data_IF_846934201960
#
_entry.id   IF_846934201960
#
_cell.length_a   1.000
_cell.length_b   1.000
_cell.length_c   1.000
_cell.angle_alpha   90.00
_cell.angle_beta   90.00
_cell.angle_gamma   90.00
#
_symmetry.space_group_name_H-M   'P 1'
#
loop_
_entity.id
_entity.type
_entity.pdbx_description
1 polymer ?
#
# COMPACT_ATOMS: atom_id res chain seq x y z
N UNK A 1 15.68 14.48 5.23
CA UNK A 1 14.20 14.33 5.10
C UNK A 1 13.69 15.31 5.69
N UNK A 2 12.54 15.68 4.48
CA UNK A 2 11.68 17.04 4.74
C UNK A 2 10.58 16.74 5.52
N UNK A 3 10.62 18.42 6.59
CA UNK A 3 9.90 18.50 7.49
C UNK A 3 9.80 18.45 8.97
N UNK A 4 8.99 18.74 9.65
CA UNK A 4 8.90 18.66 11.18
C UNK A 4 8.05 17.28 11.73
N UNK A 5 8.47 16.42 11.07
CA UNK A 5 7.75 15.51 11.53
C UNK A 5 8.50 14.51 12.51
N UNK A 6 7.30 13.24 13.20
CA UNK A 6 8.33 12.32 13.86
C UNK A 6 7.93 10.83 12.47
N UNK A 7 9.31 10.14 12.24
CA UNK A 7 9.67 9.91 11.30
C UNK A 7 9.40 8.31 11.97
N UNK A 8 9.58 6.99 11.24
CA UNK A 8 9.76 5.46 11.70
C UNK A 8 10.24 4.89 10.71
N UNK A 9 11.88 4.21 10.63
CA UNK A 9 12.39 3.77 9.78
C UNK A 9 11.76 2.21 9.69
N UNK A 10 11.79 1.90 8.32
CA UNK A 10 11.66 -0.01 9.16
C UNK A 10 12.56 -0.33 7.95
N UNK A 11 12.91 -1.33 8.75
CA UNK A 11 14.38 -2.37 8.00
C UNK A 11 13.76 -3.77 8.25
N UNK A 12 13.93 -4.19 7.07
CA UNK A 12 13.43 -5.31 6.63
C UNK A 12 14.52 -6.08 6.21
N UNK A 13 14.55 -7.59 5.99
CA UNK A 13 15.65 -8.01 5.60
C UNK A 13 14.99 -9.90 5.45
N UNK A 14 14.65 -10.63 4.61
CA UNK A 14 14.26 -11.80 4.04
C UNK A 14 15.26 -12.93 5.44
N UNK A 15 14.44 -13.19 6.04
CA UNK A 15 14.83 -14.24 7.12
C UNK A 15 15.12 -14.09 8.23
N UNK A 16 14.99 -12.35 8.52
CA UNK A 16 14.92 -11.68 9.73
C UNK A 16 13.77 -10.66 9.99
N UNK A 17 13.76 -10.69 11.56
CA UNK A 17 12.42 -9.91 12.09
C UNK A 17 12.32 -8.78 11.92
N UNK A 18 11.35 -8.13 10.95
CA UNK A 18 11.64 -6.65 11.17
C UNK A 18 11.61 -5.34 12.20
N UNK A 19 12.37 -4.80 12.04
CA UNK A 19 12.67 -3.43 13.10
C UNK A 19 12.43 -2.32 13.02
N UNK A 20 11.66 -1.98 13.49
CA UNK A 20 11.53 -0.47 13.54
C UNK A 20 12.14 0.69 14.39
N UNK A 21 12.79 1.87 13.87
CA UNK A 21 13.48 2.73 14.54
C UNK A 21 12.63 4.27 14.76
N UNK A 22 12.18 4.76 15.64
CA UNK A 22 11.52 6.18 16.09
C UNK A 22 12.63 7.00 15.74
N UNK A 23 12.49 8.01 14.73
CA UNK A 23 13.53 9.19 14.81
C UNK A 23 12.22 10.13 14.82
N UNK A 24 12.69 10.49 16.33
CA UNK A 24 12.42 11.37 17.18
C UNK A 24 11.83 13.05 16.36
N UNK A 25 10.89 13.53 16.62
CA UNK A 25 10.66 15.36 15.84
C UNK A 25 12.04 16.03 16.29
N UNK A 26 12.66 16.94 15.72
CA UNK A 26 13.03 18.26 15.83
C UNK A 26 14.37 17.97 15.96
N UNK A 27 15.23 16.97 15.24
CA UNK A 27 16.67 16.69 15.02
C UNK A 27 17.20 17.26 13.73
N UNK A 28 17.47 18.38 13.67
CA UNK A 28 17.98 19.25 12.54
C UNK A 28 19.20 19.07 11.87
N UNK A 29 19.78 17.89 12.26
CA UNK A 29 21.29 17.07 11.45
C UNK A 29 20.88 16.71 10.21
N UNK A 30 21.85 17.61 9.50
CA UNK A 30 21.85 16.90 7.99
C UNK A 30 22.18 15.33 7.93
N UNK A 31 22.60 14.83 8.85
CA UNK A 31 23.23 13.06 8.30
C UNK A 31 22.63 12.95 10.16
N UNK A 32 21.88 11.55 10.33
CA UNK A 32 21.72 11.33 11.60
C UNK A 32 22.15 9.76 11.13
N UNK A 33 23.04 9.66 12.60
CA UNK A 33 23.80 8.38 12.25
C UNK A 33 22.90 7.50 13.55
N UNK A 34 22.49 6.16 12.37
CA UNK A 34 21.77 5.06 13.20
C UNK A 34 22.19 4.18 13.97
N UNK A 35 23.93 3.99 14.02
CA UNK A 35 25.04 3.07 14.29
C UNK A 35 24.63 1.70 13.66
N UNK A 36 25.37 0.72 14.37
CA UNK A 36 24.95 -0.58 13.88
C UNK A 36 24.05 -1.15 14.39
N UNK A 37 23.01 -1.25 13.24
CA UNK A 37 21.13 -1.99 13.64
C UNK A 37 21.57 -3.52 13.66
N UNK A 38 21.20 -4.25 14.55
CA UNK A 38 21.05 -5.42 14.55
C UNK A 38 19.81 -6.35 14.19
N UNK A 39 19.49 -6.75 13.01
CA UNK A 39 18.00 -7.82 13.14
C UNK A 39 18.39 -8.91 13.82
N UNK A 40 17.22 -9.13 14.14
CA UNK A 40 16.93 -10.93 14.83
C UNK A 40 16.77 -11.76 14.10
N UNK A 41 17.04 -12.97 13.85
CA UNK A 41 16.83 -14.04 13.10
C UNK A 41 15.62 -14.45 13.48
N UNK A 42 14.79 -14.19 12.10
CA UNK A 42 13.16 -14.64 11.81
C UNK A 42 13.15 -16.03 12.13
N UNK A 43 12.99 -16.53 13.30
CA UNK A 43 12.82 -18.16 13.41
C UNK A 43 11.37 -18.61 12.88
N UNK A 44 10.77 -19.09 12.73
CA UNK A 44 9.49 -19.67 12.31
C UNK A 44 9.60 -21.03 13.42
N UNK A 45 9.64 -20.78 14.40
CA UNK A 45 9.24 -21.26 15.69
C UNK A 45 8.00 -22.30 15.59
N UNK A 46 8.38 -23.56 14.81
CA UNK A 46 6.77 -24.10 15.24
C UNK A 46 6.48 -24.67 16.35
N UNK A 47 5.80 -23.81 17.05
CA UNK A 47 5.05 -23.91 18.38
C UNK A 47 3.78 -24.48 17.90
N UNK A 48 3.77 -25.73 18.58
CA UNK A 48 2.37 -26.52 18.31
C UNK A 48 1.14 -25.66 18.82
N UNK A 49 0.36 -26.32 17.94
CA UNK A 49 -0.98 -25.14 17.95
C UNK A 49 -1.68 -25.21 19.52
N UNK A 50 -1.52 -23.82 19.89
CA UNK A 50 -1.75 -22.73 20.78
C UNK A 50 -2.81 -22.39 20.14
N UNK A 51 -4.08 -23.35 20.51
CA UNK A 51 -5.37 -22.66 20.25
C UNK A 51 -5.77 -21.45 21.10
N UNK A 52 -5.24 -20.47 19.98
CA UNK A 52 -5.61 -19.14 20.53
C UNK A 52 -7.00 -18.90 19.84
N UNK A 53 -7.86 -18.31 20.51
CA UNK A 53 -9.37 -18.21 19.78
C UNK A 53 -9.36 -17.64 18.66
N UNK A 54 -9.75 -18.11 17.71
CA UNK A 54 -9.46 -18.18 15.88
C UNK A 54 -10.60 -17.02 15.77
N UNK A 55 -9.18 -15.89 15.66
CA UNK A 55 -9.83 -14.51 14.75
C UNK A 55 -10.61 -15.34 13.48
N UNK A 56 -11.89 -14.94 13.43
CA UNK A 56 -12.54 -15.25 12.21
C UNK A 56 -11.93 -14.80 11.39
N UNK A 57 -11.64 -15.51 9.94
CA UNK A 57 -11.09 -15.01 8.85
C UNK A 57 -11.60 -14.00 8.15
N UNK A 58 -13.04 -14.32 8.07
CA UNK A 58 -13.89 -13.94 7.35
C UNK A 58 -15.03 -13.25 8.07
N UNK A 59 -15.74 -12.19 8.31
CA UNK A 59 -16.96 -11.41 8.65
C UNK A 59 -17.75 -11.05 7.53
N UNK A 60 -19.31 -11.57 7.51
CA UNK A 60 -19.89 -11.15 6.47
C UNK A 60 -21.14 -10.62 7.07
N UNK A 61 -21.48 -9.39 6.67
CA UNK A 61 -22.57 -8.32 7.01
C UNK A 61 -23.45 -7.44 5.79
N UNK A 62 -24.31 -7.97 5.49
CA UNK A 62 -24.94 -7.38 4.40
C UNK A 62 -24.33 -8.09 3.22
N UNK A 63 -24.32 -6.38 3.21
CA UNK A 63 -23.15 -6.57 1.67
C UNK A 63 -21.95 -6.40 1.66
N UNK A 64 -21.08 -5.85 2.62
CA UNK A 64 -19.55 -5.99 3.12
C UNK A 64 -19.17 -7.72 3.37
N UNK A 65 -18.43 -8.23 2.78
CA UNK A 65 -17.38 -9.29 3.08
C UNK A 65 -16.08 -8.25 4.21
N UNK A 66 -15.91 -8.95 5.30
CA UNK A 66 -14.63 -8.13 5.36
C UNK A 66 -13.56 -9.26 5.52
N UNK A 67 -12.00 -9.66 5.22
CA UNK A 67 -11.11 -10.17 5.86
C UNK A 67 -10.09 -10.29 6.59
N UNK A 68 -9.81 -10.20 7.91
CA UNK A 68 -9.31 -9.79 9.35
C UNK A 68 -7.49 -10.34 8.95
N UNK A 69 -6.89 -9.43 7.81
CA UNK A 69 -5.70 -9.55 7.94
C UNK A 69 -4.27 -10.40 8.60
N UNK A 70 -4.76 -10.24 9.95
CA UNK A 70 -3.91 -10.96 10.76
C UNK A 70 -4.60 -12.76 11.29
N UNK A 71 -5.40 -13.14 10.28
CA UNK A 71 -5.88 -13.98 10.40
C UNK A 71 -5.01 -15.05 9.29
N UNK A 72 -4.71 -14.47 8.17
CA UNK A 72 -3.91 -15.38 7.38
C UNK A 72 -2.28 -14.69 7.14
N UNK A 73 -1.83 -16.30 7.32
CA UNK A 73 -0.34 -16.68 7.50
C UNK A 73 0.67 -15.92 6.11
N UNK A 74 0.36 -14.66 6.46
CA UNK A 74 1.86 -13.96 5.67
C UNK A 74 2.61 -13.17 6.26
N UNK A 75 4.17 -13.36 5.69
CA UNK A 75 5.36 -12.73 6.72
C UNK A 75 5.55 -11.75 6.69
N UNK A 76 5.59 -10.92 8.29
CA UNK A 76 6.17 -9.59 8.02
C UNK A 76 6.78 -9.22 7.19
N UNK A 77 6.38 -7.75 6.68
CA UNK A 77 7.12 -7.15 5.54
C UNK A 77 6.72 -7.57 4.39
N UNK A 78 6.08 -8.63 4.11
CA UNK A 78 5.69 -8.82 2.73
C UNK A 78 4.78 -7.70 2.28
N UNK A 79 4.75 -7.49 0.60
CA UNK A 79 3.87 -6.93 0.20
C UNK A 79 2.28 -7.34 0.22
N UNK A 80 0.89 -6.15 0.10
CA UNK A 80 0.06 -6.46 0.42
C UNK A 80 -0.50 -7.80 -0.80
N UNK A 81 0.07 -7.77 -2.00
CA UNK A 81 -0.59 -8.84 -3.30
C UNK A 81 -0.17 -10.07 -1.88
N UNK A 82 0.69 -10.06 -1.91
CA UNK A 82 0.37 -12.01 -0.64
C UNK A 82 -0.33 -11.80 0.37
N UNK A 83 -1.16 -11.25 0.87
CA UNK A 83 -2.17 -11.24 1.54
C UNK A 83 -3.26 -11.67 0.62
N UNK A 84 -3.59 -10.47 -0.30
CA UNK A 84 -4.53 -10.80 -1.44
C UNK A 84 -4.97 -11.91 -1.95
N UNK A 85 -3.90 -12.38 -2.49
CA UNK A 85 -3.94 -14.27 -3.18
C UNK A 85 -4.43 -15.09 -2.00
N UNK A 86 -4.49 -14.58 -0.66
CA UNK A 86 -4.69 -16.13 -0.16
C UNK A 86 -6.36 -15.68 0.51
N UNK A 87 -6.73 -14.89 -0.21
CA UNK A 87 -8.19 -14.20 0.47
C UNK A 87 -8.72 -15.35 -0.42
N UNK A 88 -10.03 -15.78 0.47
CA UNK A 88 -11.14 -16.65 -0.56
C UNK A 88 -11.84 -16.12 -1.21
N UNK A 89 -12.02 -16.48 -2.66
CA UNK A 89 -12.69 -16.04 -4.35
C UNK A 89 -11.64 -15.21 -4.23
N UNK A 90 -11.08 -14.44 -3.88
CA UNK A 90 -9.46 -13.85 -4.84
C UNK A 90 -8.83 -14.64 -6.19
N UNK A 91 -8.84 -13.54 -7.05
CA UNK A 91 -8.07 -13.89 -7.96
C UNK A 91 -6.83 -13.13 -8.47
N UNK A 92 -5.51 -13.29 -8.55
CA UNK A 92 -4.88 -12.34 -9.10
C UNK A 92 -3.81 -12.34 -9.89
N UNK A 93 -4.45 -11.53 -11.35
CA UNK A 93 -3.73 -11.91 -12.38
C UNK A 93 -3.09 -10.80 -13.09
N UNK A 94 -1.74 -10.68 -12.82
CA UNK A 94 -0.94 -9.02 -13.02
C UNK A 94 -1.52 -8.28 -12.25
N UNK A 95 -2.03 -7.59 -12.89
CA UNK A 95 -3.00 -5.99 -12.45
C UNK A 95 -4.63 -6.04 -12.13
N UNK A 96 -4.72 -7.29 -12.97
CA UNK A 96 -6.41 -7.21 -12.07
C UNK A 96 -6.48 -8.48 -11.41
N UNK A 97 -7.74 -7.64 -10.20
CA UNK A 97 -7.97 -8.63 -9.31
C UNK A 97 -9.50 -8.94 -9.37
N UNK A 98 -9.82 -10.24 -9.59
CA UNK A 98 -11.64 -10.92 -9.20
C UNK A 98 -11.55 -11.13 -7.80
N UNK A 99 -12.88 -10.53 -7.72
CA UNK A 99 -13.72 -11.73 -6.58
C UNK A 99 -14.67 -12.05 -6.39
N UNK A 100 -14.85 -13.34 -6.61
CA UNK A 100 -15.85 -14.28 -7.21
C UNK A 100 -16.43 -14.49 -8.30
N UNK A 101 -15.18 -14.39 -9.21
CA UNK A 101 -15.66 -13.88 -10.97
C UNK A 101 -15.75 -12.57 -11.15
N UNK A 102 -16.18 -11.56 -10.38
CA UNK A 102 -16.31 -10.30 -10.73
C UNK A 102 -14.86 -9.54 -10.45
N UNK A 103 -14.78 -8.39 -11.84
CA UNK A 103 -13.16 -7.95 -11.75
C UNK A 103 -13.82 -6.77 -10.36
N UNK A 104 -12.56 -6.52 -9.92
CA UNK A 104 -12.44 -5.29 -8.87
C UNK A 104 -12.20 -4.26 -9.83
N UNK A 105 -13.50 -3.02 -9.87
CA UNK A 105 -13.29 -2.35 -10.68
C UNK A 105 -12.48 -0.94 -9.46
N UNK A 106 -12.72 -1.01 -8.58
CA UNK A 106 -11.92 0.19 -7.54
C UNK A 106 -11.20 -0.71 -6.44
N UNK A 107 -10.20 0.16 -5.91
CA UNK A 107 -9.40 -0.33 -5.04
C UNK A 107 -9.16 0.94 -4.19
N UNK A 108 -9.62 1.05 -3.23
CA UNK A 108 -9.24 1.74 -2.07
C UNK A 108 -8.54 1.71 -0.58
N UNK A 109 -8.27 3.00 -0.05
CA UNK A 109 -7.54 2.49 1.01
C UNK A 109 -8.63 3.11 2.37
N UNK A 110 -8.84 2.76 3.17
CA UNK A 110 -9.32 3.92 4.50
C UNK A 110 -10.58 4.83 3.54
N UNK A 111 -11.21 3.75 2.89
CA UNK A 111 -12.19 4.07 2.17
C UNK A 111 -11.95 5.48 0.53
N UNK A 112 -10.76 5.43 0.71
CA UNK A 112 -10.31 6.80 -0.17
C UNK A 112 -9.84 6.25 -1.52
N UNK A 113 -9.90 6.38 -2.68
CA UNK A 113 -9.34 6.09 -3.85
C UNK A 113 -7.75 6.42 -3.73
N UNK A 114 -7.04 4.75 -3.73
CA UNK A 114 -5.71 5.01 -3.33
C UNK A 114 -4.87 5.10 -5.05
N UNK A 115 -3.92 5.74 -5.56
CA UNK A 115 -3.38 5.75 -6.84
C UNK A 115 -4.15 6.37 -7.93
N UNK A 116 -4.92 7.12 -7.64
CA UNK A 116 -6.49 6.80 -9.14
C UNK A 116 -6.71 5.48 -9.71
N UNK A 117 -6.56 4.58 -9.01
CA UNK A 117 -7.08 3.25 -9.50
C UNK A 117 -5.60 2.38 -10.14
N UNK A 118 -4.90 2.83 -9.83
CA UNK A 118 -3.63 2.08 -9.97
C UNK A 118 -3.30 0.68 -8.74
N UNK A 119 -4.22 -0.41 -8.72
CA UNK A 119 -3.93 -1.44 -8.05
C UNK A 119 -2.44 -1.59 -7.62
N UNK A 120 -1.86 -1.44 -8.77
CA UNK A 120 -0.57 -2.78 -8.92
C UNK A 120 0.53 -1.41 -8.12
N UNK A 121 0.49 -0.32 -7.68
CA UNK A 121 1.43 0.53 -7.04
C UNK A 121 0.96 -0.16 -5.68
N UNK A 122 -0.12 0.41 -5.00
CA UNK A 122 -0.78 -0.16 -3.98
C UNK A 122 -0.10 -1.90 -3.40
N UNK A 123 -0.74 -2.76 -4.29
CA UNK A 123 -0.17 -4.08 -3.91
C UNK A 123 0.98 -4.21 -3.62
N UNK A 124 1.96 -3.74 -4.38
CA UNK A 124 3.37 -3.58 -4.16
C UNK A 124 4.09 -3.23 -3.48
N UNK A 125 3.41 -2.19 -3.04
CA UNK A 125 4.21 -1.61 -1.81
C UNK A 125 3.64 -1.17 -0.63
N UNK A 126 2.40 -1.48 -0.57
CA UNK A 126 2.04 -1.30 0.98
C UNK A 126 2.11 -2.63 1.67
N UNK A 127 2.79 -2.60 2.85
CA UNK A 127 3.16 -4.03 3.73
C UNK A 127 2.05 -4.57 4.22
N UNK A 128 1.88 -5.84 4.38
CA UNK A 128 0.78 -6.12 5.11
C UNK A 128 0.83 -5.96 6.62
N UNK A 129 1.63 -5.58 6.92
CA UNK A 129 2.06 -5.03 8.55
C UNK A 129 0.83 -4.08 8.72
N UNK A 130 1.01 -2.97 8.18
CA UNK A 130 0.12 -2.02 7.98
C UNK A 130 -1.68 -2.14 8.24
N UNK A 131 -1.99 -3.29 7.26
CA UNK A 131 -3.08 -3.91 7.20
C UNK A 131 -3.89 -4.46 8.43
N UNK A 132 -4.84 -3.87 8.79
CA UNK A 132 -6.01 -4.56 9.64
C UNK A 132 -7.02 -5.33 9.23
N UNK A 133 -7.64 -5.19 7.93
CA UNK A 133 -8.58 -6.06 7.14
C UNK A 133 -8.89 -5.00 5.91
N UNK A 134 -9.80 -6.25 4.89
CA UNK A 134 -9.44 -6.03 3.91
C UNK A 134 -11.04 -6.15 3.65
N UNK A 135 -11.74 -5.45 3.14
CA UNK A 135 -13.37 -5.42 2.13
C UNK A 135 -13.59 -5.30 1.23
N UNK A 136 -14.39 -6.33 1.07
CA UNK A 136 -15.09 -6.45 -0.48
C UNK A 136 -17.02 -6.02 -0.55
N UNK A 137 -16.84 -5.34 -1.44
CA UNK A 137 -18.35 -5.09 -1.43
C UNK A 137 -18.20 -4.60 -3.19
N UNK A 138 -19.93 -4.34 -2.96
CA UNK A 138 -20.58 -3.77 -4.24
C UNK A 138 -21.23 -2.35 -3.87
N UNK A 139 -20.84 -1.75 -5.12
CA UNK A 139 -21.44 -0.21 -5.06
C UNK A 139 -22.20 -0.11 -6.66
N UNK A 140 -23.49 1.00 -6.02
CA UNK A 140 -24.10 1.47 -7.29
C UNK A 140 -22.52 2.07 -8.25
N UNK A 141 -23.02 2.41 -9.56
CA UNK A 141 -22.35 3.30 -10.14
C UNK A 141 -22.10 4.91 -9.72
N UNK A 142 -21.27 5.86 -10.20
CA UNK A 142 -21.30 6.78 -9.25
C UNK A 142 -22.59 7.67 -10.36
N UNK A 143 -22.98 7.04 -11.73
CA UNK A 143 -24.22 7.66 -12.18
C UNK A 143 -25.55 7.39 -11.16
N UNK A 144 -25.65 6.26 -11.07
CA UNK A 144 -26.78 5.35 -9.76
C UNK A 144 -26.45 6.50 -8.34
N UNK A 145 -25.43 6.42 -8.24
CA UNK A 145 -25.57 7.00 -6.69
C UNK A 145 -26.04 8.80 -6.83
N UNK A 146 -25.56 9.28 -7.94
CA UNK A 146 -25.75 10.81 -8.60
C UNK A 146 -27.40 10.98 -8.66
N UNK A 147 -27.78 10.07 -9.58
CA UNK A 147 -29.33 10.56 -9.97
C UNK A 147 -30.46 9.81 -9.38
N UNK A 148 -29.84 8.43 -8.16
CA UNK A 148 -31.01 7.80 -7.90
C UNK A 148 -31.51 6.73 -9.00
N UNK A 149 -31.19 6.77 -10.48
CA UNK A 149 -31.38 6.04 -11.13
C UNK A 149 -30.45 5.02 -10.91
N UNK A 150 -30.99 3.35 -10.81
CA UNK A 150 -30.05 2.41 -11.06
C UNK A 150 -30.14 1.96 -12.43
N UNK A 151 -28.69 1.92 -12.89
CA UNK A 151 -28.06 1.56 -14.39
C UNK A 151 -27.81 0.01 -14.24
N UNK A 152 -28.21 -0.46 -13.79
CA UNK A 152 -27.81 -1.96 -13.35
C UNK A 152 -25.84 -2.16 -13.35
N UNK A 153 -25.01 -1.19 -13.52
CA UNK A 153 -23.58 -1.24 -13.19
C UNK A 153 -23.90 -1.32 -11.86
N UNK A 154 -23.19 -2.26 -11.22
CA UNK A 154 -22.50 -2.37 -10.17
C UNK A 154 -21.18 -2.43 -10.41
N UNK A 155 -20.11 -1.65 -9.31
CA UNK A 155 -18.79 -1.42 -9.25
C UNK A 155 -18.30 -2.62 -7.74
N UNK A 156 -17.28 -3.54 -8.10
CA UNK A 156 -16.63 -4.34 -6.98
C UNK A 156 -15.67 -3.83 -6.74
N UNK A 157 -15.61 -3.30 -4.99
CA UNK A 157 -14.96 -2.54 -4.44
C UNK A 157 -14.05 -3.18 -3.58
N UNK A 158 -12.90 -2.93 -3.62
CA UNK A 158 -12.34 -3.62 -2.51
C UNK A 158 -11.05 -2.49 -1.61
N UNK A 159 -11.70 -2.41 -0.37
CA UNK A 159 -11.33 -1.13 0.82
C UNK A 159 -9.93 -2.04 1.47
N UNK A 160 -8.92 -1.31 1.49
CA UNK A 160 -7.67 -1.87 2.64
C UNK A 160 -7.57 -0.89 3.71
N UNK A 161 -8.22 -1.67 4.78
CA UNK A 161 -8.68 -0.65 6.20
C UNK A 161 -7.06 -1.09 6.95
N UNK A 162 -6.57 -0.30 6.81
CA UNK A 162 -5.18 0.22 7.88
C UNK A 162 -5.40 0.49 8.99
N UNK A 163 -4.41 0.20 9.88
CA UNK A 163 -4.37 -0.09 11.24
C UNK A 163 -4.18 1.16 11.75
N UNK A 164 -5.08 1.90 13.13
CA UNK A 164 -5.55 3.37 13.49
C UNK A 164 -4.18 4.02 13.50
N UNK A 165 -2.94 3.18 13.72
CA UNK A 165 -2.12 3.77 14.37
C UNK A 165 -0.94 3.93 13.40
N UNK A 166 -1.36 4.47 12.07
CA UNK A 166 -0.63 5.03 10.76
C UNK A 166 -0.87 6.54 10.54
N UNK A 167 -2.16 7.00 10.58
CA UNK A 167 -2.42 8.23 10.68
C UNK A 167 -1.52 9.17 10.62
N UNK A 168 -0.86 9.73 9.80
CA UNK A 168 -0.28 10.71 9.48
C UNK A 168 1.59 10.50 9.89
N UNK A 169 1.76 8.78 9.22
CA UNK A 169 2.19 8.14 8.77
C UNK A 169 3.58 7.65 7.44
N UNK A 170 4.37 8.13 7.13
CA UNK A 170 5.15 8.03 5.87
C UNK A 170 5.43 6.32 5.56
N UNK A 171 4.90 5.68 4.97
CA UNK A 171 5.79 4.67 4.11
C UNK A 171 6.63 4.85 2.78
N UNK A 172 7.75 3.84 3.12
CA UNK A 172 9.11 4.09 2.18
C UNK A 172 9.24 2.94 1.95
N UNK A 173 9.46 2.31 0.77
CA UNK A 173 10.07 1.78 0.37
C UNK A 173 11.54 1.61 -0.11
N UNK A 174 12.50 1.19 -0.22
CA UNK A 174 14.04 1.16 -1.53
C UNK A 174 14.39 0.00 -1.50
N UNK A 175 14.15 -0.02 -2.55
CA UNK A 175 14.89 -1.80 -3.26
C UNK A 175 16.07 -1.84 -4.11
N UNK A 176 17.25 -2.04 -3.99
CA UNK A 176 18.27 -2.04 -4.40
C UNK A 176 18.97 -3.44 -5.31
N UNK A 177 19.39 -3.43 -5.84
CA UNK A 177 20.02 -4.36 -6.75
C UNK A 177 21.03 -4.27 -7.49
N UNK A 178 22.53 -4.98 -7.02
CA UNK A 178 23.44 -4.22 -8.58
C UNK A 178 23.63 -6.30 -9.10
N UNK A 179 24.13 -6.24 -10.32
CA UNK A 179 24.27 -7.25 -10.85
C UNK A 179 25.91 -7.17 -11.31
N UNK A 180 26.36 -8.59 -12.43
CA UNK A 180 27.79 -8.17 -12.84
C UNK A 180 27.53 -7.35 -14.01
N UNK A 181 28.70 -6.95 -14.79
CA UNK A 181 28.34 -6.58 -15.92
C UNK A 181 27.78 -4.73 -15.55
N UNK A 182 28.14 -4.07 -14.56
CA UNK A 182 27.31 -2.47 -14.26
C UNK A 182 25.58 -2.59 -14.28
N UNK A 183 25.39 -4.04 -14.16
CA UNK A 183 23.60 -4.17 -14.29
C UNK A 183 23.27 -3.53 -12.57
N UNK A 184 22.32 -2.93 -12.86
CA UNK A 184 21.80 -2.55 -11.23
C UNK A 184 19.83 -2.27 -11.29
N UNK A 185 19.34 -1.96 -10.46
CA UNK A 185 17.58 -1.76 -10.58
C UNK A 185 17.82 -0.90 -8.85
N UNK A 186 17.48 0.21 -9.24
CA UNK A 186 17.23 0.74 -7.84
C UNK A 186 15.50 1.03 -8.01
N UNK A 187 14.67 0.90 -6.88
CA UNK A 187 13.51 1.74 -6.82
C UNK A 187 12.98 2.27 -5.67
N UNK A 188 12.60 3.49 -5.71
CA UNK A 188 11.69 4.00 -4.68
C UNK A 188 10.79 3.98 -4.50
N UNK A 189 9.77 3.95 -3.85
CA UNK A 189 8.24 3.97 -3.12
C UNK A 189 8.41 5.57 -1.56
N UNK A 190 8.30 6.30 -1.73
CA UNK A 190 7.11 7.06 -0.66
C UNK A 190 6.00 7.32 -0.81
N UNK A 191 5.53 7.09 0.31
CA UNK A 191 4.10 7.33 0.27
C UNK A 191 3.89 8.00 1.61
N UNK A 192 2.93 9.55 2.03
CA UNK A 192 2.04 10.02 3.15
C UNK A 192 1.01 10.52 3.01
N UNK A 193 0.36 9.50 4.16
CA UNK A 193 -1.07 9.26 4.24
C UNK A 193 -1.35 10.06 5.23
N UNK A 194 -2.81 10.89 5.02
CA UNK A 194 -2.58 11.59 6.38
C UNK A 194 -4.75 11.64 6.12
N UNK A 195 -5.50 12.14 6.94
CA UNK A 195 -6.71 11.97 6.63
C UNK A 195 -7.16 12.77 5.76
N UNK A 196 -6.50 14.41 5.37
CA UNK A 196 -6.84 15.10 4.57
C UNK A 196 -5.95 14.96 3.28
N UNK A 197 -4.85 14.46 2.88
CA UNK A 197 -3.87 14.67 2.11
C UNK A 197 -3.11 13.34 1.83
N UNK A 198 -2.77 13.15 0.47
CA UNK A 198 -1.92 11.97 0.27
C UNK A 198 -1.15 12.53 -0.90
N UNK A 199 0.39 11.70 -0.21
CA UNK A 199 0.84 12.24 -1.31
C UNK A 199 2.62 10.67 -1.92
N UNK A 200 2.66 10.84 -2.82
CA UNK A 200 3.25 9.53 -3.20
C UNK A 200 4.59 10.13 -4.17
N UNK A 201 5.84 9.76 -3.69
CA UNK A 201 6.55 9.75 -4.84
C UNK A 201 7.45 8.19 -5.15
N UNK A 202 7.00 8.11 -6.19
CA UNK A 202 7.57 6.72 -7.12
C UNK A 202 9.42 7.16 -7.77
N UNK A 203 9.98 6.62 -7.73
CA UNK A 203 11.60 6.11 -8.53
C UNK A 203 11.79 4.94 -9.20
N UNK A 204 11.87 4.41 -10.22
CA UNK A 204 13.00 3.50 -10.81
C UNK A 204 14.24 4.08 -11.53
N UNK A 205 14.85 3.63 -11.21
CA UNK A 205 16.32 3.46 -11.68
C UNK A 205 16.84 2.09 -12.45
N UNK A 206 17.02 1.67 -13.77
CA UNK A 206 17.00 0.65 -14.04
C UNK A 206 17.98 0.66 -15.29
N UNK A 207 18.96 -0.13 -15.01
CA UNK A 207 20.11 -0.53 -16.11
C UNK A 207 20.55 -2.31 -16.52
N UNK A 208 19.92 -2.45 -17.65
CA UNK A 208 19.33 -4.10 -17.94
C UNK A 208 21.05 -4.27 -18.52
N UNK A 209 21.80 -3.52 -19.82
CA UNK A 209 23.09 -3.49 -19.94
C UNK A 209 23.99 -2.30 -20.50
N UNK A 210 24.99 -2.29 -20.74
CA UNK A 210 25.83 -1.59 -20.75
C UNK A 210 25.05 -0.54 -21.74
N UNK A 211 23.83 -0.87 -22.62
CA UNK A 211 23.49 0.45 -23.50
C UNK A 211 22.25 0.97 -23.53
N UNK A 212 21.69 0.45 -22.09
CA UNK A 212 20.03 0.37 -21.81
C UNK A 212 19.86 0.74 -20.21
N UNK A 213 19.51 2.08 -20.85
CA UNK A 213 19.59 2.87 -19.16
C UNK A 213 17.81 3.43 -18.95
N UNK A 214 16.80 3.01 -18.38
CA UNK A 214 15.66 3.57 -18.16
C UNK A 214 15.58 4.36 -16.85
N UNK A 215 15.51 5.53 -16.70
CA UNK A 215 14.77 6.62 -15.62
C UNK A 215 13.91 6.88 -15.24
N UNK A 216 12.86 6.59 -14.41
CA UNK A 216 11.59 6.95 -14.12
C UNK A 216 11.40 7.99 -12.94
N UNK A 217 10.39 8.75 -12.71
CA UNK A 217 10.10 9.60 -11.99
C UNK A 217 8.84 9.83 -11.82
N UNK A 218 7.91 9.67 -10.68
CA UNK A 218 6.45 9.59 -10.71
C UNK A 218 5.94 10.35 -9.40
N UNK A 219 5.34 11.10 -9.43
CA UNK A 219 4.80 12.33 -8.38
C UNK A 219 3.42 12.14 -8.13
N UNK A 220 2.41 11.79 -7.35
CA UNK A 220 1.01 11.88 -7.35
C UNK A 220 0.79 12.25 -6.09
N UNK A 221 -0.13 13.70 -6.04
CA UNK A 221 -0.72 13.87 -5.08
C UNK A 221 -2.62 13.89 -4.67
N UNK A 222 -2.91 14.38 -3.65
CA UNK A 222 -4.34 14.29 -3.93
C UNK A 222 -4.60 15.19 -1.89
N UNK A 223 -5.43 15.91 -1.96
CA UNK A 223 -5.62 16.97 -0.73
C UNK A 223 -7.31 16.87 -0.93
N UNK A 224 -7.94 16.77 0.20
CA UNK A 224 -9.57 16.87 0.24
C UNK A 224 -9.48 17.58 1.41
N UNK A 225 -10.87 18.47 1.57
CA UNK A 225 -11.07 18.68 3.04
C UNK A 225 -11.97 17.95 4.22
N UNK A 226 -11.60 16.86 3.90
CA UNK A 226 -12.51 15.94 5.06
C UNK A 226 -13.93 15.68 4.96
N UNK A 227 -14.51 16.51 4.35
CA UNK A 227 -15.89 16.13 4.66
C UNK A 227 -16.41 15.07 3.80
N UNK A 228 -17.69 14.66 4.09
CA UNK A 228 -17.98 13.38 3.33
C UNK A 228 -18.63 13.84 1.95
N UNK A 229 -18.60 12.83 0.91
CA UNK A 229 -18.84 13.20 -0.37
C UNK A 229 -20.25 14.03 -1.14
N UNK A 230 -21.19 13.61 0.17
CA UNK A 230 -22.32 14.51 -0.25
C UNK A 230 -22.81 15.94 0.82
N UNK A 231 -21.66 16.25 1.04
CA UNK A 231 -21.52 17.36 2.11
C UNK A 231 -21.04 18.60 1.36
N UNK A 232 -21.98 19.53 1.26
CA UNK A 232 -21.73 20.81 0.17
C UNK A 232 -20.47 21.64 0.86
N UNK A 233 -19.91 21.85 -0.24
CA UNK A 233 -18.15 22.86 -0.15
C UNK A 233 -17.46 21.67 0.09
N UNK A 234 -17.65 20.43 -0.39
CA UNK A 234 -16.38 19.70 -0.33
C UNK A 234 -15.49 20.06 -1.66
N UNK A 235 -14.32 20.00 -1.49
CA UNK A 235 -13.18 19.70 -2.46
C UNK A 235 -12.44 18.78 -2.52
N UNK A 236 -11.86 18.18 -3.57
CA UNK A 236 -11.39 17.40 -3.46
C UNK A 236 -10.18 17.81 -5.26
N UNK A 237 -8.64 17.90 -4.74
CA UNK A 237 -7.49 18.34 -5.55
C UNK A 237 -6.50 17.43 -5.52
N UNK A 238 -6.06 17.21 -6.84
CA UNK A 238 -4.90 15.93 -6.94
C UNK A 238 -4.90 16.34 -8.84
N UNK A 239 -3.20 15.47 -8.30
CA UNK A 239 -2.78 15.81 -9.74
C UNK A 239 -1.16 14.76 -9.58
N UNK A 240 -0.70 14.38 -10.58
CA UNK A 240 0.24 13.67 -11.01
C UNK A 240 0.93 14.09 -12.31
N UNK A 241 2.20 14.09 -11.85
CA UNK A 241 3.47 14.01 -13.30
C UNK A 241 4.40 13.21 -12.93
N UNK A 242 5.05 12.82 -14.12
CA UNK A 242 5.87 11.74 -14.42
C UNK A 242 7.02 12.27 -14.98
N UNK A 243 8.42 12.18 -14.63
CA UNK A 243 9.46 11.81 -15.72
C UNK A 243 10.04 10.45 -16.64
N UNK A 244 9.72 10.02 -17.43
CA UNK A 244 10.44 8.91 -18.57
C UNK A 244 11.45 9.45 -19.19
N UNK A 245 12.58 8.96 -18.94
CA UNK A 245 13.66 8.90 -20.25
C UNK A 245 14.50 7.14 -20.14
N UNK A 246 14.15 7.27 -21.39
CA UNK A 246 14.67 5.82 -21.58
C UNK A 246 16.03 6.22 -22.98
N UNK A 247 17.36 5.65 -22.55
CA UNK A 247 17.79 5.61 -23.57
C UNK A 247 18.11 4.31 -23.95
N UNK A 248 17.92 4.03 -25.44
CA UNK A 248 18.43 2.98 -25.95
C UNK A 248 19.63 2.74 -26.83
#
# INVERSE_FOLDING_TARGET
LPGRGAYILRITMTGYKTKYIDIAKGQRKQTLELGTISLPLSYVLLKGAEVKGSLSEVEANEDTISFNAEAFNVQEGEALEELIKLLPGVEVDGNTITYNGKEVTEFRVNGKDFFKGNKSVAMKNLPVDLVKRIKTYEKKSDYAEQTGIDDGNEQTVMDIVLKQELNETWIANLDGAAGSEGRYINKLFANRITDLSRLTVTGNLRNEDARSTNKQLGFDFNINNGRKKNEAGRFELGGNAGINNNRS
#
